data_IF_024515056925
#
_entry.id   IF_024515056925
#
_cell.length_a   1.000
_cell.length_b   1.000
_cell.length_c   1.000
_cell.angle_alpha   90.00
_cell.angle_beta   90.00
_cell.angle_gamma   90.00
#
_symmetry.space_group_name_H-M   'P 1'
#
loop_
_entity.id
_entity.type
_entity.pdbx_description
1 polymer ?
#
# COMPACT_ATOMS: atom_id res chain seq x y z
N UNK A 1 -4.38 23.03 14.17
CA UNK A 1 -4.95 22.46 13.19
C UNK A 1 -5.08 23.86 11.96
N UNK A 2 -5.24 23.35 10.87
CA UNK A 2 -4.15 24.19 9.18
C UNK A 2 -4.86 25.59 9.50
N UNK A 3 -4.05 26.55 10.24
CA UNK A 3 -4.16 28.18 10.22
C UNK A 3 -3.88 28.31 8.69
N UNK A 4 -4.95 29.00 8.34
CA UNK A 4 -5.15 29.16 6.52
C UNK A 4 -4.37 30.84 6.16
N UNK A 5 -3.73 31.17 7.14
CA UNK A 5 -3.16 32.41 7.19
C UNK A 5 -1.95 32.38 6.04
N UNK A 6 -1.31 31.75 5.73
CA UNK A 6 0.00 31.96 4.27
C UNK A 6 -0.72 31.55 3.00
N UNK A 7 0.08 31.75 2.49
CA UNK A 7 0.04 31.42 0.51
C UNK A 7 0.00 30.47 0.34
N UNK A 8 1.16 29.63 1.07
CA UNK A 8 1.21 28.08 0.91
C UNK A 8 0.59 27.26 1.29
N UNK A 9 -0.47 27.71 2.56
CA UNK A 9 -1.73 26.73 2.88
C UNK A 9 -2.59 26.79 2.26
N UNK A 10 -2.79 27.98 1.57
CA UNK A 10 -3.55 28.39 0.29
C UNK A 10 -3.65 27.49 -0.77
N UNK A 11 -2.24 27.14 -1.48
CA UNK A 11 -2.25 26.82 -2.42
C UNK A 11 -1.77 24.97 -2.08
N UNK A 12 -1.51 24.63 -1.07
CA UNK A 12 -2.06 23.11 -0.34
C UNK A 12 -3.40 22.85 -0.71
N UNK A 13 -4.36 23.63 0.07
CA UNK A 13 -5.59 23.15 -0.09
C UNK A 13 -5.88 23.27 -2.09
N UNK A 14 -5.69 24.44 -3.15
CA UNK A 14 -5.53 24.41 -3.84
C UNK A 14 -5.36 22.69 -4.81
N UNK A 15 -3.98 22.71 -4.37
CA UNK A 15 -3.34 21.59 -4.98
C UNK A 15 -4.27 19.68 -4.32
N UNK A 16 -5.00 20.15 -2.82
CA UNK A 16 -5.87 19.03 -2.72
C UNK A 16 -7.36 19.32 -3.62
N UNK A 17 -7.56 19.85 -3.70
CA UNK A 17 -8.85 20.27 -4.57
C UNK A 17 -8.73 19.59 -6.24
N UNK A 18 -7.46 20.03 -6.68
CA UNK A 18 -6.94 19.57 -7.73
C UNK A 18 -6.86 18.06 -8.26
N UNK A 19 -6.15 17.48 -6.93
CA UNK A 19 -6.06 16.13 -7.34
C UNK A 19 -7.82 15.19 -6.84
N UNK A 20 -8.64 16.06 -6.21
CA UNK A 20 -10.07 15.84 -5.59
C UNK A 20 -10.55 15.67 -7.25
N UNK A 21 -10.62 17.05 -8.19
CA UNK A 21 -11.26 17.41 -8.98
C UNK A 21 -10.94 16.16 -10.44
N UNK A 22 -9.89 16.13 -10.36
CA UNK A 22 -9.00 15.43 -11.18
C UNK A 22 -8.91 13.84 -11.25
N UNK A 23 -9.45 13.31 -9.97
CA UNK A 23 -9.43 11.91 -10.08
C UNK A 23 -11.12 11.64 -10.24
N UNK A 24 -11.71 12.58 -9.98
CA UNK A 24 -13.14 12.30 -9.94
C UNK A 24 -13.71 12.59 -11.13
N UNK A 25 -13.58 13.09 -12.02
CA UNK A 25 -13.45 12.91 -13.38
C UNK A 25 -12.96 12.10 -13.99
N UNK A 26 -11.89 11.83 -13.95
CA UNK A 26 -11.24 10.04 -14.04
C UNK A 26 -12.24 8.77 -13.91
N UNK A 27 -12.47 8.83 -12.75
CA UNK A 27 -13.70 7.84 -11.98
C UNK A 27 -14.63 7.73 -12.64
N UNK A 28 -15.45 9.25 -12.76
CA UNK A 28 -16.71 9.03 -13.10
C UNK A 28 -16.69 8.60 -15.20
N UNK A 29 -15.31 8.93 -15.87
CA UNK A 29 -15.85 8.61 -16.81
C UNK A 29 -15.10 6.77 -16.78
N UNK A 30 -14.34 6.42 -15.87
CA UNK A 30 -13.82 4.81 -15.85
C UNK A 30 -15.51 4.10 -15.60
N UNK A 31 -15.96 4.84 -14.82
CA UNK A 31 -17.44 3.93 -14.01
C UNK A 31 -18.46 3.92 -15.00
N UNK A 32 -18.69 4.55 -16.07
CA UNK A 32 -19.45 4.20 -17.22
C UNK A 32 -19.42 2.83 -18.06
N UNK A 33 -17.75 2.77 -17.79
CA UNK A 33 -17.09 1.48 -18.33
C UNK A 33 -16.56 0.42 -17.50
N UNK A 34 -17.61 0.38 -16.35
CA UNK A 34 -17.07 -1.09 -15.49
C UNK A 34 -15.69 -1.35 -15.22
N UNK A 35 -14.79 0.00 -15.44
CA UNK A 35 -13.09 -0.39 -15.34
C UNK A 35 -12.26 -0.21 -13.97
N UNK A 36 -13.30 0.10 -12.90
CA UNK A 36 -12.36 0.52 -11.62
C UNK A 36 -12.68 -0.68 -10.96
N UNK A 37 -11.72 -1.00 -9.85
CA UNK A 37 -12.03 -2.12 -9.04
C UNK A 37 -12.73 -2.22 -8.54
N UNK A 38 -13.28 -1.29 -7.47
CA UNK A 38 -14.72 -0.92 -6.97
C UNK A 38 -15.52 -1.75 -7.92
N UNK A 39 -15.93 -1.60 -8.97
CA UNK A 39 -17.21 -2.46 -9.92
C UNK A 39 -16.80 -3.28 -10.24
N UNK A 40 -15.79 -3.71 -10.38
CA UNK A 40 -15.28 -5.74 -11.07
C UNK A 40 -16.05 -6.41 -9.32
N UNK A 41 -15.75 -5.44 -7.93
CA UNK A 41 -15.64 -6.68 -7.17
C UNK A 41 -17.07 -6.09 -6.64
N UNK A 42 -18.30 -5.51 -7.51
CA UNK A 42 -19.45 -5.53 -6.65
C UNK A 42 -20.26 -7.03 -6.97
N UNK A 43 -19.76 -8.03 -7.65
CA UNK A 43 -20.31 -8.87 -8.17
C UNK A 43 -20.72 -10.22 -7.35
N UNK A 44 -18.82 -9.90 -6.30
CA UNK A 44 -18.78 -10.84 -5.27
C UNK A 44 -19.63 -10.62 -4.12
N UNK A 45 -19.82 -9.20 -4.26
CA UNK A 45 -21.09 -8.74 -2.85
C UNK A 45 -22.52 -9.33 -3.35
N UNK A 46 -22.41 -9.27 -4.45
CA UNK A 46 -24.16 -10.12 -4.83
C UNK A 46 -23.96 -11.71 -4.72
N UNK A 47 -23.19 -12.34 -4.64
CA UNK A 47 -22.75 -13.77 -4.65
C UNK A 47 -22.43 -14.18 -3.02
N UNK A 48 -21.73 -13.32 -2.32
CA UNK A 48 -22.14 -13.34 -0.53
C UNK A 48 -23.41 -13.14 -0.33
N UNK A 49 -24.56 -12.21 -0.49
CA UNK A 49 -25.68 -12.26 -0.14
C UNK A 49 -26.48 -13.46 -0.55
N UNK A 50 -26.30 -13.95 -1.64
CA UNK A 50 -26.52 -15.28 -1.88
C UNK A 50 -26.21 -16.16 -1.38
N UNK A 51 -25.39 -16.22 -0.49
CA UNK A 51 -24.45 -17.35 0.22
C UNK A 51 -23.62 -18.14 -0.99
N UNK A 52 -23.30 -17.71 -2.28
CA UNK A 52 -22.16 -18.44 -3.28
C UNK A 52 -20.82 -18.16 -2.87
N UNK A 53 -20.06 -18.90 -3.13
CA UNK A 53 -18.02 -18.86 -2.83
C UNK A 53 -18.04 -18.19 -3.86
N UNK A 54 -17.09 -17.16 -3.38
CA UNK A 54 -16.59 -16.40 -3.97
C UNK A 54 -14.84 -16.59 -4.47
N UNK A 55 -14.51 -17.89 -3.98
CA UNK A 55 -13.40 -18.21 -4.21
C UNK A 55 -13.33 -19.47 -4.83
N UNK A 56 -12.38 -19.98 -5.93
CA UNK A 56 -12.45 -20.72 -6.82
C UNK A 56 -13.86 -20.48 -8.03
N UNK A 57 -13.53 -21.19 -9.53
CA UNK A 57 -14.44 -21.40 -10.44
C UNK A 57 -14.28 -20.36 -11.64
N UNK A 58 -15.31 -19.99 -11.54
CA UNK A 58 -15.22 -19.51 -13.32
C UNK A 58 -15.26 -17.63 -12.88
N UNK A 59 -15.78 -16.96 -11.52
CA UNK A 59 -16.05 -15.63 -11.32
C UNK A 59 -14.74 -14.71 -11.40
N UNK A 60 -13.76 -15.89 -11.52
CA UNK A 60 -12.49 -15.22 -10.73
C UNK A 60 -11.96 -15.34 -9.57
N UNK A 61 -11.08 -14.44 -9.32
CA UNK A 61 -10.01 -15.15 -7.88
C UNK A 61 -10.07 -13.30 -7.10
N UNK A 62 -11.44 -13.49 -6.47
CA UNK A 62 -11.31 -12.40 -5.18
C UNK A 62 -10.18 -11.92 -4.34
N UNK A 63 -9.11 -11.74 -4.22
CA UNK A 63 -8.11 -11.29 -3.76
C UNK A 63 -7.99 -11.13 -1.93
N UNK A 64 -8.95 -10.49 -1.37
CA UNK A 64 -9.31 -10.28 -0.42
C UNK A 64 -10.01 -11.35 0.77
N UNK A 65 -10.40 -10.94 2.06
CA UNK A 65 -10.91 -11.72 2.71
C UNK A 65 -12.72 -11.06 3.23
N UNK A 66 -13.53 -11.75 3.50
CA UNK A 66 -14.91 -11.60 3.03
C UNK A 66 -15.08 -9.82 3.66
N UNK A 67 -14.51 -10.07 4.96
CA UNK A 67 -14.94 -8.79 5.93
C UNK A 67 -14.47 -7.05 4.57
N UNK A 68 -13.59 -7.57 3.38
CA UNK A 68 -13.71 -6.22 2.50
C UNK A 68 -14.52 -5.65 2.08
N UNK A 69 -15.67 -6.97 1.57
CA UNK A 69 -17.07 -7.11 0.67
C UNK A 69 -17.92 -6.15 1.66
N UNK A 70 -18.10 -6.41 2.68
CA UNK A 70 -18.78 -5.67 4.14
C UNK A 70 -18.51 -4.32 3.83
N UNK A 71 -17.49 -3.52 3.81
CA UNK A 71 -16.78 -2.69 4.02
C UNK A 71 -17.24 -2.00 2.87
N UNK A 72 -17.15 -2.34 1.69
CA UNK A 72 -17.80 -1.80 0.19
C UNK A 72 -19.33 -1.88 0.06
N UNK A 73 -20.36 -2.87 0.87
CA UNK A 73 -21.72 -2.82 0.40
C UNK A 73 -22.44 -1.18 0.58
N UNK A 74 -22.40 -0.52 1.97
CA UNK A 74 -22.72 0.49 1.61
C UNK A 74 -22.72 1.40 0.60
N UNK A 75 -21.21 1.24 -0.42
CA UNK A 75 -21.19 2.29 -1.18
C UNK A 75 -22.07 1.24 -1.80
N UNK A 76 -21.99 -0.02 -2.49
CA UNK A 76 -22.93 -0.43 -4.23
C UNK A 76 -24.20 0.23 -3.46
N UNK A 77 -24.54 -0.02 -2.37
CA UNK A 77 -26.33 0.73 -2.27
C UNK A 77 -26.36 2.01 -2.84
N UNK A 78 -25.82 2.68 -3.49
CA UNK A 78 -25.91 3.79 -4.16
C UNK A 78 -25.61 3.57 -5.58
N UNK A 79 -25.69 2.68 -6.16
CA UNK A 79 -25.35 2.08 -7.73
C UNK A 79 -24.14 2.48 -8.41
N UNK A 80 -23.89 2.17 -9.62
CA UNK A 80 -22.37 2.14 -9.76
C UNK A 80 -21.79 3.76 -9.69
N UNK A 81 -22.57 4.67 -10.44
CA UNK A 81 -22.06 5.56 -10.62
C UNK A 81 -21.70 6.64 -9.25
N UNK A 82 -23.05 6.44 -8.30
CA UNK A 82 -22.99 7.20 -7.27
C UNK A 82 -22.44 6.68 -6.15
N UNK A 83 -22.30 5.18 -6.01
CA UNK A 83 -21.30 4.19 -5.03
C UNK A 83 -19.49 4.72 -5.91
N UNK A 84 -19.56 4.72 -6.72
CA UNK A 84 -17.65 5.33 -7.18
C UNK A 84 -17.47 6.51 -6.97
N UNK A 85 -17.92 7.31 -6.83
CA UNK A 85 -18.13 8.97 -6.37
C UNK A 85 -17.91 8.91 -4.43
N UNK A 86 -18.86 7.96 -3.91
CA UNK A 86 -19.16 8.20 -2.55
C UNK A 86 -17.88 7.29 -2.24
N UNK A 87 -17.59 6.39 -2.52
CA UNK A 87 -16.07 5.67 -2.67
C UNK A 87 -14.58 6.33 -2.70
N UNK A 88 -14.57 6.99 -3.67
CA UNK A 88 -13.86 8.01 -4.09
C UNK A 88 -13.45 9.10 -2.64
N UNK A 89 -14.77 9.78 -2.78
CA UNK A 89 -14.56 10.54 -1.69
C UNK A 89 -14.22 10.43 -0.48
N UNK A 90 -15.22 9.24 0.00
CA UNK A 90 -14.10 8.86 1.10
C UNK A 90 -13.01 8.33 1.44
N UNK A 91 -12.10 7.82 0.56
CA UNK A 91 -10.77 7.44 0.11
C UNK A 91 -9.97 9.22 0.42
N UNK A 92 -10.93 10.10 -0.45
CA UNK A 92 -9.59 11.01 -0.46
C UNK A 92 -9.78 12.41 0.85
N UNK A 93 -11.07 11.33 2.11
CA UNK A 93 -10.68 12.00 3.19
C UNK A 93 -9.85 11.49 3.98
N UNK A 94 -9.52 10.20 3.91
CA UNK A 94 -8.97 9.30 4.44
C UNK A 94 -7.27 9.73 3.98
N UNK A 95 -7.25 10.57 2.27
CA UNK A 95 -5.67 10.95 2.11
C UNK A 95 -5.81 12.23 3.39
N UNK A 96 -6.85 13.16 3.67
CA UNK A 96 -6.24 14.29 4.28
C UNK A 96 -6.10 13.93 5.43
N UNK A 97 -6.94 12.63 6.14
CA UNK A 97 -6.36 12.37 7.22
C UNK A 97 -5.11 11.58 7.63
N UNK A 98 -4.48 11.26 6.25
CA UNK A 98 -3.22 10.37 6.25
C UNK A 98 -2.13 11.91 6.11
N UNK A 99 -2.51 12.85 5.51
CA UNK A 99 -1.58 13.75 5.41
C UNK A 99 -1.50 14.47 6.92
N UNK A 100 -2.56 14.84 7.54
CA UNK A 100 -2.77 15.16 8.55
C UNK A 100 -2.38 14.84 10.07
N UNK A 101 -2.05 13.76 10.22
CA UNK A 101 -1.60 12.27 10.84
C UNK A 101 -0.08 12.34 10.67
N UNK A 102 -0.02 12.54 9.57
CA UNK A 102 1.79 11.85 9.43
C UNK A 102 2.90 13.42 9.63
N UNK A 103 1.89 14.77 9.18
CA UNK A 103 2.67 15.88 9.58
C UNK A 103 2.99 15.98 10.65
N UNK A 104 1.71 15.62 11.82
CA UNK A 104 1.26 16.04 13.38
C UNK A 104 2.10 14.83 13.94
N UNK A 105 2.68 13.57 13.70
CA UNK A 105 3.47 12.82 14.13
C UNK A 105 4.74 13.34 13.83
N UNK A 106 5.68 13.65 12.70
CA UNK A 106 6.72 13.85 12.34
C UNK A 106 7.08 15.09 13.34
N UNK A 107 6.31 16.06 13.11
CA UNK A 107 6.77 17.15 14.12
C UNK A 107 6.71 17.36 15.76
N UNK A 108 5.33 16.43 16.12
CA UNK A 108 5.20 16.24 17.47
C UNK A 108 5.29 17.63 18.33
N UNK A 109 6.01 17.59 19.33
CA UNK A 109 6.11 19.32 19.72
C UNK A 109 7.52 19.68 19.27
N UNK A 110 8.11 19.37 18.47
CA UNK A 110 9.35 20.30 17.57
C UNK A 110 8.77 21.59 17.15
N UNK A 111 10.08 22.01 16.39
CA UNK A 111 10.06 23.13 15.76
C UNK A 111 8.70 22.98 14.60
N UNK A 112 7.96 23.40 14.20
CA UNK A 112 6.69 23.91 13.04
C UNK A 112 7.52 23.68 11.58
N UNK A 113 6.93 23.10 11.06
CA UNK A 113 6.98 22.78 8.97
C UNK A 113 7.50 23.67 8.45
N UNK A 114 8.22 24.00 7.60
CA UNK A 114 8.35 24.83 6.34
C UNK A 114 6.93 24.99 6.05
N UNK A 115 6.32 25.95 5.43
CA UNK A 115 4.61 25.75 4.67
C UNK A 115 4.75 25.49 3.56
N UNK A 116 6.23 25.85 2.79
CA UNK A 116 6.92 25.36 1.51
C UNK A 116 6.96 23.78 1.25
N UNK A 117 7.47 23.48 2.46
CA UNK A 117 8.04 21.54 2.59
C UNK A 117 6.54 20.71 2.56
N UNK A 118 5.20 21.51 3.31
CA UNK A 118 4.11 20.89 3.15
C UNK A 118 3.76 20.43 1.78
N UNK A 119 3.85 21.83 0.66
CA UNK A 119 4.16 21.83 -0.80
C UNK A 119 4.50 20.86 -1.49
N UNK A 120 5.54 20.91 -0.81
CA UNK A 120 7.12 19.48 -1.29
C UNK A 120 6.27 17.70 -1.15
N UNK A 121 5.61 17.18 -0.04
CA UNK A 121 5.30 16.24 0.59
C UNK A 121 4.12 16.17 0.05
N UNK A 122 3.26 16.91 -0.63
CA UNK A 122 1.85 16.29 -0.94
C UNK A 122 2.54 16.36 -2.72
N UNK A 123 3.07 17.04 -2.98
CA UNK A 123 3.92 16.69 -4.48
C UNK A 123 4.07 15.35 -4.88
N UNK A 124 5.28 14.72 -3.67
CA UNK A 124 5.82 13.48 -3.70
C UNK A 124 4.86 12.45 -3.61
N UNK A 125 3.51 13.10 -3.32
CA UNK A 125 2.88 11.76 -2.96
C UNK A 125 1.69 11.63 -3.72
N UNK A 126 0.97 12.86 -4.51
CA UNK A 126 0.16 12.66 -5.35
C UNK A 126 0.23 11.85 -6.78
N UNK A 127 1.07 11.07 -7.19
CA UNK A 127 1.09 10.29 -8.19
C UNK A 127 0.65 8.70 -7.49
N UNK A 128 1.48 8.58 -6.04
CA UNK A 128 0.67 7.45 -5.51
C UNK A 128 -1.13 7.29 -4.93
N UNK A 129 -1.38 8.77 -4.68
CA UNK A 129 -2.44 8.78 -4.39
C UNK A 129 -3.46 8.96 -5.24
N UNK A 130 -3.40 9.70 -6.97
CA UNK A 130 -4.11 9.45 -7.83
C UNK A 130 -4.41 8.05 -8.69
N UNK A 131 -3.10 7.16 -8.38
CA UNK A 131 -3.26 6.01 -8.69
C UNK A 131 -4.27 5.46 -7.97
N UNK A 132 -4.40 4.82 -6.26
CA UNK A 132 -5.14 4.46 -5.84
C UNK A 132 -6.93 5.28 -6.10
N UNK A 133 -6.93 6.38 -6.10
CA UNK A 133 -7.88 7.09 -6.30
C UNK A 133 -9.35 6.40 -7.80
N UNK A 134 -8.00 6.88 -8.76
CA UNK A 134 -8.23 6.12 -9.68
C UNK A 134 -8.43 4.78 -10.21
N UNK A 135 -8.37 4.15 -9.50
CA UNK A 135 -8.11 2.96 -9.71
C UNK A 135 -9.12 2.16 -9.54
N UNK A 136 -9.73 2.40 -8.05
CA UNK A 136 -11.12 2.38 -6.85
C UNK A 136 -10.49 1.34 -6.27
N UNK A 137 -9.25 1.12 -5.67
CA UNK A 137 -8.72 -0.29 -5.15
C UNK A 137 -8.94 0.43 -3.43
N UNK A 138 -8.44 -0.54 -3.03
CA UNK A 138 -8.48 -0.03 -1.30
C UNK A 138 -7.47 0.22 -0.27
N UNK A 139 -6.12 0.13 -1.10
CA UNK A 139 -5.00 0.67 -0.08
C UNK A 139 -4.87 2.08 0.26
N UNK A 140 -5.51 2.75 0.14
CA UNK A 140 -6.04 4.38 1.07
C UNK A 140 -6.93 3.79 2.24
N UNK A 141 -7.81 2.66 1.86
CA UNK A 141 -8.63 2.22 3.07
C UNK A 141 -7.26 1.56 4.23
N UNK A 142 -6.68 0.58 4.28
CA UNK A 142 -5.58 0.25 4.40
C UNK A 142 -4.49 0.73 5.19
N UNK A 143 -4.07 1.79 4.20
CA UNK A 143 -2.78 2.76 5.15
C UNK A 143 -3.66 3.74 5.83
N UNK A 144 -5.08 3.95 5.64
CA UNK A 144 -5.69 4.53 7.04
C UNK A 144 -5.40 3.73 8.24
N UNK A 145 -5.60 2.62 8.18
CA UNK A 145 -5.73 1.70 9.41
C UNK A 145 -4.19 1.74 9.74
N UNK A 146 -3.71 1.46 9.18
CA UNK A 146 -2.08 1.81 9.50
C UNK A 146 -1.47 3.25 9.96
N UNK A 147 -1.88 4.06 9.81
CA UNK A 147 -2.11 5.50 10.16
C UNK A 147 -2.47 5.52 11.09
N UNK A 148 -3.52 5.43 11.34
CA UNK A 148 -4.02 5.39 12.96
C UNK A 148 -3.95 4.63 14.10
N UNK A 149 -3.02 3.71 13.14
CA UNK A 149 -2.02 2.39 14.50
C UNK A 149 -1.11 3.32 14.74
N UNK A 150 0.45 3.92 14.20
CA UNK A 150 0.79 4.96 14.31
C UNK A 150 0.48 6.13 14.82
N UNK A 151 -0.95 6.58 14.85
CA UNK A 151 -1.36 7.56 15.97
C UNK A 151 -1.82 7.59 17.21
N UNK A 152 -2.25 5.85 17.37
CA UNK A 152 -2.29 5.29 18.41
C UNK A 152 -1.17 5.16 19.46
N UNK A 153 -0.17 4.57 18.61
CA UNK A 153 0.54 4.52 18.93
C UNK A 153 1.45 5.81 19.49
N UNK A 154 1.36 6.41 18.82
CA UNK A 154 2.20 7.97 19.20
C UNK A 154 1.45 8.32 20.22
N UNK A 155 -0.02 8.11 20.59
CA UNK A 155 -0.63 8.50 21.86
C UNK A 155 -1.17 7.46 23.41
N UNK A 156 0.24 6.23 23.01
CA UNK A 156 0.31 5.35 23.73
C UNK A 156 -0.99 4.57 24.45
N UNK A 157 -1.49 4.17 22.94
CA UNK A 157 -2.47 3.25 22.82
C UNK A 157 -2.59 1.78 22.20
N UNK A 158 -1.77 0.98 22.68
CA UNK A 158 -0.97 0.43 21.79
C UNK A 158 -1.71 -0.88 21.95
N UNK A 159 -2.67 -0.98 22.62
CA UNK A 159 -3.81 -2.28 22.23
C UNK A 159 -4.66 -1.96 20.65
N UNK A 160 -5.22 -0.39 21.15
CA UNK A 160 -5.86 0.00 19.78
C UNK A 160 -4.99 0.32 18.34
N UNK A 161 -3.41 0.61 18.65
CA UNK A 161 -2.64 0.61 17.61
C UNK A 161 -2.57 -0.68 17.08
N UNK A 162 -2.74 -1.86 17.86
CA UNK A 162 -2.33 -3.35 17.72
C UNK A 162 -4.03 -3.80 16.91
N UNK A 163 -5.51 -3.37 17.08
CA UNK A 163 -6.49 -3.65 17.03
C UNK A 163 -6.48 -2.64 15.33
N UNK A 164 -6.14 -1.61 15.22
CA UNK A 164 -6.08 -0.78 14.03
C UNK A 164 -5.33 -2.09 13.21
N UNK A 165 -3.80 -2.54 13.15
CA UNK A 165 -2.80 -3.20 12.18
C UNK A 165 -4.50 -4.59 11.99
N UNK A 166 -4.69 -4.79 13.07
CA UNK A 166 -5.37 -6.62 12.55
C UNK A 166 -6.50 -6.15 11.73
N UNK A 167 -7.02 -5.22 11.82
CA UNK A 167 -8.18 -4.85 11.14
C UNK A 167 -7.65 -4.70 9.62
N UNK A 168 -6.53 -3.98 9.42
CA UNK A 168 -5.52 -4.06 8.00
C UNK A 168 -5.28 -5.05 7.60
N UNK A 169 -4.67 -6.07 7.91
CA UNK A 169 -4.15 -7.29 7.86
C UNK A 169 -5.65 -7.94 7.51
N UNK A 170 -6.78 -7.84 8.08
CA UNK A 170 -7.52 -8.65 7.30
C UNK A 170 -7.71 -8.21 6.19
N UNK A 171 -8.08 -6.96 5.89
CA UNK A 171 -8.16 -6.18 4.67
C UNK A 171 -7.40 -6.39 3.63
N UNK A 172 -6.16 -6.38 3.87
CA UNK A 172 -5.12 -7.20 2.92
C UNK A 172 -4.06 -7.66 4.44
N UNK A 173 -3.65 -8.63 3.82
CA UNK A 173 -2.74 -9.33 4.35
C UNK A 173 -1.16 -8.51 4.64
N UNK A 174 -0.93 -7.81 3.78
CA UNK A 174 0.56 -7.37 4.21
C UNK A 174 0.84 -6.56 5.39
N UNK A 175 0.03 -6.14 5.85
CA UNK A 175 0.12 -5.33 7.17
C UNK A 175 0.15 -6.29 8.46
N UNK A 176 0.05 -7.40 8.18
CA UNK A 176 0.27 -8.37 9.19
C UNK A 176 1.90 -8.16 9.76
N UNK A 177 2.95 -7.77 8.58
CA UNK A 177 4.55 -7.69 8.79
C UNK A 177 4.54 -6.71 10.51
N UNK A 178 3.72 -6.13 10.49
CA UNK A 178 3.70 -5.21 11.87
C UNK A 178 3.36 -5.80 13.06
N UNK A 179 2.97 -7.09 12.48
CA UNK A 179 2.63 -7.90 14.04
C UNK A 179 4.38 -8.20 14.82
N UNK A 180 4.95 -9.20 13.86
CA UNK A 180 6.50 -9.54 14.20
C UNK A 180 7.69 -8.37 14.83
N UNK A 181 7.19 -6.57 13.78
CA UNK A 181 7.75 -5.81 14.60
C UNK A 181 7.19 -5.36 15.99
N UNK A 182 6.07 -5.61 16.55
CA UNK A 182 5.07 -5.11 17.67
C UNK A 182 6.05 -6.03 18.22
N UNK A 183 6.15 -7.74 18.16
CA UNK A 183 6.86 -8.49 19.31
C UNK A 183 8.27 -8.23 19.62
N UNK A 184 9.02 -7.47 18.35
CA UNK A 184 10.43 -7.02 18.05
C UNK A 184 10.97 -5.75 18.87
N UNK A 185 10.01 -5.11 19.29
CA UNK A 185 9.62 -3.73 19.99
C UNK A 185 9.27 -3.93 20.99
N UNK A 186 8.75 -5.54 21.93
CA UNK A 186 8.13 -5.89 22.96
C UNK A 186 6.69 -5.37 23.55
N UNK A 187 6.11 -4.71 22.29
CA UNK A 187 4.84 -3.94 22.42
C UNK A 187 3.82 -5.24 22.31
N UNK A 188 3.67 -5.56 23.66
CA UNK A 188 2.51 -6.79 24.00
C UNK A 188 1.44 -6.93 23.65
N UNK A 189 0.77 -5.66 24.70
CA UNK A 189 -0.52 -4.59 24.00
C UNK A 189 -0.72 -4.74 22.37
N UNK A 190 0.07 -4.47 21.38
CA UNK A 190 -0.07 -4.39 20.28
C UNK A 190 0.14 -5.19 19.73
N UNK A 191 0.65 -6.44 20.41
CA UNK A 191 0.58 -7.62 19.61
C UNK A 191 -0.68 -8.25 19.99
N UNK A 192 -1.48 -8.41 21.17
CA UNK A 192 -2.61 -8.90 21.77
C UNK A 192 -3.89 -8.06 20.68
N UNK A 193 -3.87 -6.94 20.85
CA UNK A 193 -4.68 -6.08 19.84
C UNK A 193 -4.87 -6.18 18.61
N UNK A 194 -3.55 -6.92 18.11
CA UNK A 194 -3.90 -7.36 16.54
C UNK A 194 -4.28 -8.61 16.39
N UNK A 195 -4.00 -9.38 17.45
CA UNK A 195 -4.85 -10.76 17.15
C UNK A 195 -6.06 -10.77 17.73
N UNK A 196 -6.49 -9.97 18.41
CA UNK A 196 -7.85 -9.19 19.00
C UNK A 196 -8.34 -8.74 17.49
N UNK A 197 -7.91 -7.95 17.00
CA UNK A 197 -8.24 -7.38 15.57
C UNK A 197 -8.64 -8.35 14.35
N UNK A 198 -7.53 -9.59 14.26
CA UNK A 198 -8.00 -10.48 13.05
C UNK A 198 -9.24 -11.58 13.85
N UNK A 199 -8.88 -11.88 14.73
CA UNK A 199 -10.08 -12.35 15.31
C UNK A 199 -11.47 -11.58 15.11
N UNK A 200 -11.87 -10.54 15.22
CA UNK A 200 -13.11 -10.01 15.54
C UNK A 200 -13.28 -9.74 14.18
N UNK A 201 -12.38 -9.47 13.02
CA UNK A 201 -12.45 -9.19 11.76
C UNK A 201 -12.63 -9.68 10.61
N UNK A 202 -11.80 -11.06 10.70
CA UNK A 202 -11.99 -12.30 10.08
C UNK A 202 -12.72 -12.88 10.08
N UNK A 203 -13.27 -13.53 11.59
CA UNK A 203 -14.62 -14.25 11.96
C UNK A 203 -15.31 -14.04 12.53
N UNK A 204 -15.04 -13.15 13.80
CA UNK A 204 -16.58 -13.17 14.73
C UNK A 204 -17.55 -11.93 14.04
N UNK A 205 -17.13 -11.28 13.58
CA UNK A 205 -17.90 -9.78 13.15
C UNK A 205 -19.01 -10.33 11.55
N UNK A 206 -17.92 -10.92 10.27
CA UNK A 206 -18.38 -12.19 9.05
C UNK A 206 -19.45 -13.51 9.79
N UNK A 207 -18.83 -14.09 11.37
CA UNK A 207 -19.73 -15.18 11.46
C UNK A 207 -20.72 -14.89 11.39
N UNK A 208 -20.83 -13.69 12.92
CA UNK A 208 -22.58 -13.34 12.74
C UNK A 208 -23.32 -12.68 11.26
N UNK A 209 -22.75 -11.90 10.93
CA UNK A 209 -22.96 -11.63 9.60
C UNK A 209 -23.64 -12.63 8.69
N UNK A 210 -22.59 -13.57 8.14
CA UNK A 210 -22.83 -14.43 7.16
C UNK A 210 -23.41 -15.79 7.73
N UNK A 211 -23.37 -16.36 8.91
CA UNK A 211 -23.29 -17.44 9.14
C UNK A 211 -21.97 -18.03 9.59
N UNK A 212 -21.57 -18.49 10.83
CA UNK A 212 -19.87 -19.24 11.10
C UNK A 212 -19.73 -20.35 9.88
N UNK A 213 -20.50 -21.19 9.60
CA UNK A 213 -20.11 -22.19 8.68
C UNK A 213 -20.08 -21.55 7.61
N UNK A 214 -20.64 -20.58 6.77
CA UNK A 214 -20.74 -20.18 5.65
C UNK A 214 -18.80 -19.33 5.42
N UNK A 215 -18.88 -18.57 6.37
CA UNK A 215 -17.72 -17.83 7.03
C UNK A 215 -16.57 -18.34 6.71
N UNK A 216 -16.42 -19.35 7.61
CA UNK A 216 -15.47 -20.58 7.84
C UNK A 216 -14.98 -21.13 6.29
N UNK A 217 -16.32 -21.47 5.72
CA UNK A 217 -15.79 -21.99 3.94
C UNK A 217 -14.66 -20.91 3.40
N UNK A 218 -15.88 -19.83 3.27
CA UNK A 218 -14.70 -18.75 2.77
C UNK A 218 -13.66 -18.81 3.21
N UNK A 219 -13.19 -18.30 4.23
CA UNK A 219 -12.13 -18.23 5.02
C UNK A 219 -11.10 -19.01 4.64
N UNK A 220 -11.37 -20.91 4.54
CA UNK A 220 -10.26 -21.76 4.18
C UNK A 220 -10.32 -21.47 2.54
N UNK A 221 -10.97 -21.14 1.92
CA UNK A 221 -10.88 -21.21 0.62
C UNK A 221 -9.71 -20.15 -0.16
N UNK A 222 -10.12 -19.31 0.37
CA UNK A 222 -9.09 -18.07 0.60
C UNK A 222 -7.73 -18.19 0.76
N UNK A 223 -7.56 -19.06 1.80
CA UNK A 223 -6.24 -19.80 2.36
C UNK A 223 -5.90 -20.46 1.53
N UNK A 224 -6.15 -21.67 0.95
CA UNK A 224 -6.23 -22.16 0.05
C UNK A 224 -5.46 -21.44 -1.61
N UNK A 225 -6.26 -20.47 -1.65
CA UNK A 225 -6.45 -19.36 -3.57
C UNK A 225 -4.79 -18.52 -2.94
N UNK A 226 -4.99 -18.03 -1.79
CA UNK A 226 -4.06 -17.00 -1.48
C UNK A 226 -2.63 -16.92 -0.94
N UNK A 227 -2.40 -18.15 -0.14
CA UNK A 227 -1.35 -17.89 0.72
C UNK A 227 -0.76 -19.37 0.41
N UNK A 228 -1.30 -20.02 0.83
CA UNK A 228 -1.08 -21.67 0.56
C UNK A 228 0.14 -21.39 -0.63
N UNK A 229 -0.28 -21.35 -2.07
CA UNK A 229 0.42 -21.37 -3.36
C UNK A 229 1.79 -20.39 -3.14
N UNK A 230 2.42 -19.19 -2.54
CA UNK A 230 2.73 -18.77 -1.68
C UNK A 230 3.92 -19.88 -1.09
N UNK A 231 3.32 -20.33 0.33
CA UNK A 231 4.05 -21.07 0.99
C UNK A 231 4.36 -22.21 0.45
N UNK A 232 3.64 -22.67 -0.42
CA UNK A 232 3.98 -24.19 -1.01
C UNK A 232 5.41 -23.74 -1.91
N UNK A 233 5.13 -22.62 -1.99
CA UNK A 233 6.32 -22.35 -3.06
C UNK A 233 6.31 -22.74 -4.70
N UNK A 234 4.88 -22.81 -5.11
CA UNK A 234 3.96 -22.56 -6.34
C UNK A 234 4.84 -21.85 -7.28
N UNK A 235 4.78 -22.26 -8.77
CA UNK A 235 5.49 -21.35 -9.48
C UNK A 235 4.80 -20.16 -10.02
N UNK A 236 5.77 -19.51 -10.46
CA UNK A 236 4.79 -17.52 -10.64
C UNK A 236 4.37 -17.96 -11.72
N UNK A 237 2.63 -16.99 -11.52
CA UNK A 237 2.32 -16.49 -13.23
C UNK A 237 3.12 -15.17 -13.35
N UNK A 238 2.21 -14.97 -15.21
CA UNK A 238 2.46 -13.81 -15.54
C UNK A 238 2.09 -12.31 -14.86
N UNK A 239 0.70 -12.76 -14.37
CA UNK A 239 0.79 -11.76 -13.27
C UNK A 239 2.04 -11.17 -12.20
N UNK A 240 2.45 -12.34 -12.26
CA UNK A 240 3.93 -11.89 -10.69
C UNK A 240 4.66 -11.57 -11.54
N UNK A 241 5.15 -11.66 -12.83
CA UNK A 241 6.45 -11.22 -13.86
C UNK A 241 6.10 -10.06 -14.64
N UNK A 242 4.63 -9.92 -14.55
CA UNK A 242 4.25 -8.13 -15.44
C UNK A 242 5.01 -7.21 -14.76
N UNK A 243 5.26 -6.41 -16.15
CA UNK A 243 6.32 -4.96 -15.26
C UNK A 243 5.71 -4.38 -14.28
N UNK A 244 4.62 -4.05 -14.24
CA UNK A 244 3.87 -3.34 -13.25
C UNK A 244 3.80 -3.69 -11.61
N UNK A 245 4.34 -5.13 -11.96
CA UNK A 245 4.99 -5.62 -10.52
C UNK A 245 6.31 -5.15 -9.67
N UNK A 246 6.10 -4.60 -8.62
CA UNK A 246 7.22 -3.63 -8.53
C UNK A 246 7.75 -4.17 -6.90
N UNK A 247 7.41 -5.78 -6.60
CA UNK A 247 7.96 -6.80 -5.52
C UNK A 247 9.21 -7.36 -6.00
N UNK A 248 10.17 -7.74 -4.94
CA UNK A 248 11.18 -8.45 -4.98
C UNK A 248 10.69 -9.95 -6.20
N UNK A 249 9.86 -10.51 -5.83
CA UNK A 249 9.29 -11.28 -6.88
C UNK A 249 9.12 -11.19 -8.12
N UNK A 250 8.51 -10.35 -8.62
CA UNK A 250 8.39 -9.55 -9.61
C UNK A 250 9.39 -9.37 -10.59
N UNK A 251 10.51 -8.11 -9.79
CA UNK A 251 11.71 -8.15 -9.96
C UNK A 251 12.78 -9.05 -10.36
N UNK A 252 12.99 -9.76 -9.40
CA UNK A 252 13.96 -10.83 -9.70
C UNK A 252 13.55 -12.23 -10.54
N UNK A 253 12.09 -12.27 -10.58
CA UNK A 253 11.60 -13.04 -11.75
C UNK A 253 12.16 -12.34 -13.21
N UNK A 254 11.53 -11.43 -13.08
CA UNK A 254 12.11 -10.72 -14.45
C UNK A 254 13.28 -10.18 -15.11
N UNK A 255 14.35 -10.02 -14.08
CA UNK A 255 15.64 -10.47 -14.47
C UNK A 255 16.38 -11.38 -14.60
N UNK A 256 16.01 -13.08 -13.62
CA UNK A 256 16.86 -14.16 -13.56
C UNK A 256 16.18 -15.01 -14.32
N UNK A 257 14.66 -14.92 -15.12
CA UNK A 257 14.19 -16.40 -15.50
C UNK A 257 14.05 -15.88 -17.04
N UNK A 258 13.12 -16.80 -18.03
CA UNK A 258 13.13 -16.49 -19.08
C UNK A 258 11.27 -15.95 -18.61
N UNK A 259 11.21 -15.12 -18.20
CA UNK A 259 9.85 -14.79 -18.10
C UNK A 259 9.25 -13.29 -18.65
N UNK A 260 7.96 -13.26 -18.96
CA UNK A 260 7.42 -11.93 -19.98
C UNK A 260 7.58 -10.71 -19.03
N UNK A 261 8.29 -9.90 -19.21
CA UNK A 261 7.60 -8.58 -18.42
C UNK A 261 6.69 -7.75 -18.89
N UNK A 262 6.56 -7.40 -19.89
CA UNK A 262 5.58 -6.98 -21.00
C UNK A 262 4.95 -7.87 -21.69
N UNK A 263 3.26 -8.18 -21.64
CA UNK A 263 2.71 -8.71 -23.28
C UNK A 263 2.74 -8.20 -24.41
N UNK A 264 2.58 -9.00 -25.16
CA UNK A 264 2.49 -8.02 -26.69
C UNK A 264 1.10 -7.33 -26.84
N UNK A 265 1.38 -6.45 -27.20
CA UNK A 265 -0.24 -5.63 -27.40
C UNK A 265 0.02 -5.07 -29.42
N UNK A 266 -0.32 -6.28 -29.84
CA UNK A 266 -0.49 -5.44 -31.12
C UNK A 266 -1.76 -4.71 -31.47
N UNK A 267 -2.74 -3.88 -30.44
CA UNK A 267 -3.23 -2.75 -30.65
C UNK A 267 -2.38 -1.34 -30.53
N UNK A 268 -1.05 -1.70 -29.78
CA UNK A 268 -0.35 -0.44 -29.94
C UNK A 268 1.12 -0.78 -30.67
N UNK A 269 1.11 -1.62 -31.25
CA UNK A 269 2.47 -2.02 -32.17
C UNK A 269 3.60 -2.28 -30.73
N UNK A 270 3.24 -2.83 -29.81
CA UNK A 270 4.35 -3.42 -28.72
C UNK A 270 4.69 -5.09 -28.80
N UNK A 271 5.84 -5.98 -29.25
CA UNK A 271 6.26 -6.93 -29.05
C UNK A 271 6.33 -7.23 -27.78
N UNK A 272 6.24 -8.82 -27.18
CA UNK A 272 6.56 -8.78 -26.52
C UNK A 272 8.01 -8.82 -25.75
N UNK A 273 8.33 -8.10 -24.40
CA UNK A 273 9.53 -7.77 -23.74
C UNK A 273 10.17 -8.94 -23.03
N UNK A 274 11.08 -9.44 -22.99
CA UNK A 274 11.79 -10.02 -21.82
C UNK A 274 13.06 -9.24 -21.64
N UNK A 275 13.56 -8.69 -20.56
CA UNK A 275 14.38 -8.10 -19.38
C UNK A 275 15.38 -9.11 -18.66
N UNK A 276 15.50 -10.18 -18.56
CA UNK A 276 16.80 -11.35 -18.20
C UNK A 276 17.99 -11.53 -18.58
N UNK A 277 18.75 -11.07 -17.49
CA UNK A 277 20.60 -11.40 -17.89
C UNK A 277 20.69 -12.23 -17.56
N UNK A 278 19.74 -13.11 -17.18
CA UNK A 278 20.35 -14.86 -17.65
C UNK A 278 19.20 -15.64 -17.02
N UNK A 279 18.61 -17.04 -17.79
CA UNK A 279 17.32 -17.98 -17.25
C UNK A 279 18.07 -18.82 -16.49
N UNK A 280 17.67 -18.23 -15.36
CA UNK A 280 17.42 -19.40 -13.90
C UNK A 280 16.71 -20.08 -13.82
N UNK A 281 16.26 -21.46 -13.80
CA UNK A 281 14.98 -21.92 -13.04
C UNK A 281 14.29 -21.73 -12.09
N UNK A 282 12.99 -21.98 -12.12
CA UNK A 282 12.26 -21.66 -11.00
C UNK A 282 12.53 -21.95 -9.34
N UNK A 283 13.04 -22.84 -9.07
CA UNK A 283 13.68 -22.94 -7.42
C UNK A 283 14.93 -22.34 -7.24
N UNK A 284 15.73 -21.98 -8.40
CA UNK A 284 17.12 -21.04 -8.08
C UNK A 284 16.50 -19.64 -8.04
N UNK A 285 15.64 -19.20 -8.53
CA UNK A 285 15.01 -17.77 -8.59
C UNK A 285 14.27 -17.72 -7.30
N UNK A 286 13.76 -18.50 -6.87
CA UNK A 286 12.79 -18.85 -5.91
C UNK A 286 13.68 -18.83 -4.12
N UNK A 287 14.70 -19.29 -4.15
CA UNK A 287 15.64 -19.21 -2.95
C UNK A 287 16.36 -17.62 -3.56
N UNK A 288 16.74 -17.37 -4.24
CA UNK A 288 17.48 -16.15 -4.39
C UNK A 288 16.45 -14.96 -3.97
N UNK A 289 14.86 -14.87 -3.59
CA UNK A 289 14.13 -14.27 -3.35
C UNK A 289 13.85 -14.56 -1.69
N UNK A 290 13.79 -15.30 -1.35
CA UNK A 290 14.10 -15.93 -0.08
C UNK A 290 15.08 -15.16 0.37
N UNK A 291 16.05 -15.23 0.11
CA UNK A 291 17.58 -14.72 0.90
C UNK A 291 17.29 -13.49 0.70
N UNK A 292 17.09 -12.65 -0.56
CA UNK A 292 16.50 -11.40 -0.58
C UNK A 292 15.93 -11.03 0.46
N UNK A 293 14.60 -11.42 0.62
CA UNK A 293 13.76 -11.36 1.79
C UNK A 293 14.27 -10.91 3.32
N UNK A 294 14.96 -12.49 3.55
CA UNK A 294 15.87 -12.36 4.50
C UNK A 294 16.72 -11.37 4.65
N UNK A 295 17.05 -11.01 3.88
CA UNK A 295 18.01 -9.97 4.01
C UNK A 295 17.53 -8.15 4.44
N UNK A 296 16.66 -8.03 3.94
CA UNK A 296 15.61 -7.29 4.55
C UNK A 296 14.88 -7.11 5.31
N UNK A 297 14.35 -8.63 5.68
CA UNK A 297 13.95 -8.57 7.36
C UNK A 297 14.97 -7.95 8.33
N UNK A 298 16.91 -8.60 7.86
CA UNK A 298 17.91 -8.69 8.48
C UNK A 298 17.86 -6.91 8.87
N UNK A 299 17.97 -6.38 7.38
CA UNK A 299 18.05 -5.00 7.73
C UNK A 299 16.79 -4.11 7.96
N UNK A 300 15.93 -4.54 8.44
CA UNK A 300 14.64 -4.11 9.16
C UNK A 300 14.52 -4.12 10.48
N UNK A 301 15.07 -5.77 10.98
CA UNK A 301 15.45 -5.87 12.38
C UNK A 301 16.60 -4.93 13.18
N UNK A 302 17.73 -4.80 11.99
CA UNK A 302 18.25 -3.74 12.41
C UNK A 302 18.45 -2.24 12.66
N UNK A 303 17.46 -1.90 11.47
CA UNK A 303 17.33 -0.14 11.64
C UNK A 303 16.04 -0.16 12.95
N UNK A 304 15.48 -1.25 13.09
CA UNK A 304 14.55 -0.99 14.39
C UNK A 304 14.71 -1.38 16.00
N UNK A 305 16.11 -1.73 15.76
CA UNK A 305 16.89 -2.31 17.24
C UNK A 305 16.97 -1.45 18.41
N UNK A 306 17.19 -0.03 18.07
CA UNK A 306 16.83 0.87 19.12
C UNK A 306 15.40 0.78 19.27
N UNK A 307 15.57 0.85 21.36
CA UNK A 307 14.23 0.33 22.04
C UNK A 307 13.54 2.31 21.99
N UNK A 308 12.91 2.74 21.43
CA UNK A 308 12.22 4.16 21.73
C UNK A 308 11.51 4.21 23.17
N UNK A 309 11.93 4.34 23.99
CA UNK A 309 10.95 4.05 25.80
C UNK A 309 10.06 5.32 25.23
N UNK A 310 10.46 6.37 24.63
CA UNK A 310 9.11 7.75 24.32
C UNK A 310 8.65 7.42 22.57
N UNK A 311 6.91 7.15 22.97
CA UNK A 311 6.36 6.84 21.93
C UNK A 311 6.22 7.94 20.88
N UNK A 312 6.63 8.98 20.88
CA UNK A 312 6.52 10.22 20.53
C UNK A 312 8.03 10.95 19.73
N UNK A 313 9.03 9.69 19.86
CA UNK A 313 10.30 9.84 19.29
C UNK A 313 10.07 9.78 17.46
N UNK A 314 10.89 10.89 16.92
CA UNK A 314 10.47 10.54 15.22
C UNK A 314 10.73 9.69 14.71
N UNK A 315 11.99 9.24 14.94
CA UNK A 315 12.30 7.49 14.97
C UNK A 315 11.11 6.42 14.40
N UNK A 316 10.09 6.21 15.51
CA UNK A 316 8.69 5.70 15.57
C UNK A 316 8.12 5.77 14.09
N UNK A 317 7.88 7.12 13.53
CA UNK A 317 7.77 7.30 11.88
C UNK A 317 8.55 6.47 11.03
N UNK A 318 10.00 6.70 11.46
CA UNK A 318 10.88 6.34 10.54
C UNK A 318 10.48 4.28 10.49
N UNK A 319 10.76 4.25 11.49
CA UNK A 319 10.05 2.47 11.77
C UNK A 319 9.10 1.82 10.85
N UNK A 320 7.91 2.72 11.15
CA UNK A 320 6.54 2.82 10.34
C UNK A 320 6.96 2.51 9.24
N UNK A 321 7.69 3.81 8.46
CA UNK A 321 7.77 4.04 7.46
C UNK A 321 8.95 2.73 6.70
N UNK A 322 9.76 2.12 7.52
CA UNK A 322 10.27 0.66 6.78
C UNK A 322 9.64 0.08 7.30
N UNK A 323 8.78 -0.53 8.09
CA UNK A 323 7.67 -1.56 8.26
C UNK A 323 6.97 -1.75 6.71
N UNK A 324 6.46 -0.77 6.15
CA UNK A 324 5.50 -0.56 4.87
C UNK A 324 6.52 -0.73 4.30
N UNK A 325 7.26 -0.42 4.02
CA UNK A 325 8.52 -0.70 2.19
C UNK A 325 8.61 -2.12 2.45
N UNK A 326 9.27 -2.63 3.80
CA UNK A 326 9.38 -4.11 3.74
C UNK A 326 7.90 -5.22 3.19
N UNK A 327 6.92 -4.26 4.00
CA UNK A 327 5.70 -4.76 3.63
C UNK A 327 5.52 -4.70 1.91
N UNK A 328 5.95 -3.67 0.92
CA UNK A 328 5.90 -4.51 -0.21
C UNK A 328 6.78 -4.59 -0.88
N UNK A 329 8.07 -4.88 -0.58
CA UNK A 329 8.77 -5.35 -1.40
C UNK A 329 8.86 -7.15 -0.76
N UNK A 330 8.18 -7.45 0.03
CA UNK A 330 8.17 -8.73 0.70
C UNK A 330 6.77 -9.26 -0.10
N UNK A 331 6.11 -8.49 -0.51
CA UNK A 331 4.49 -8.85 -1.14
C UNK A 331 4.90 -9.54 -2.16
N UNK A 332 3.98 -10.69 -3.16
CA UNK A 332 3.77 -11.22 -3.91
C UNK A 332 3.72 -10.26 -5.24
N UNK A 333 3.19 -9.03 -5.02
CA UNK A 333 2.52 -8.55 -5.81
C UNK A 333 2.56 -7.06 -4.56
N UNK A 334 3.09 -5.89 -5.83
CA UNK A 334 3.38 -4.42 -5.57
C UNK A 334 3.04 -3.55 -6.70
N UNK A 335 2.26 -2.96 -6.75
CA UNK A 335 1.48 -2.29 -7.79
C UNK A 335 1.49 -0.89 -7.23
N UNK A 336 1.66 0.31 -8.44
CA UNK A 336 1.77 1.69 -7.92
C UNK A 336 0.94 2.61 -7.08
N UNK A 337 -0.19 2.12 -7.00
CA UNK A 337 -1.29 2.30 -6.06
C UNK A 337 -1.39 1.39 -4.47
N UNK A 338 -0.06 0.28 -4.28
CA UNK A 338 0.15 0.38 -3.49
C UNK A 338 0.94 0.94 -2.46
N UNK A 339 2.02 2.24 -2.49
CA UNK A 339 2.57 3.12 -2.29
C UNK A 339 1.82 4.15 -1.71
N UNK A 340 0.95 3.91 -1.31
CA UNK A 340 0.05 4.99 -0.64
C UNK A 340 0.51 5.71 0.55
N UNK A 341 1.03 4.92 1.07
CA UNK A 341 2.05 5.61 2.18
C UNK A 341 3.40 5.85 2.76
N UNK A 342 4.19 6.26 1.21
CA UNK A 342 5.65 6.42 0.67
C UNK A 342 5.57 7.97 1.73
N UNK A 343 4.36 8.38 1.72
CA UNK A 343 4.01 10.14 2.44
C UNK A 343 4.87 9.50 3.65
N UNK A 344 4.88 8.49 4.50
CA UNK A 344 5.33 8.05 6.03
C UNK A 344 6.96 8.52 5.95
N UNK A 345 7.69 7.87 4.62
CA UNK A 345 9.29 7.56 4.48
C UNK A 345 9.58 9.40 3.66
N UNK A 346 9.17 10.02 2.89
CA UNK A 346 9.08 11.63 2.73
C UNK A 346 8.61 12.40 3.82
N UNK A 347 7.83 12.19 4.89
CA UNK A 347 7.61 13.40 5.85
C UNK A 347 8.74 13.03 6.77
N UNK A 348 9.31 11.74 7.12
CA UNK A 348 10.38 11.18 8.06
C UNK A 348 12.00 11.97 7.32
N UNK A 349 12.03 11.96 6.24
CA UNK A 349 13.16 12.37 5.26
C UNK A 349 13.11 14.00 5.74
N UNK A 350 12.37 14.53 4.96
CA UNK A 350 11.87 15.77 4.57
C UNK A 350 11.78 16.64 6.26
N UNK A 351 11.30 16.28 7.27
CA UNK A 351 11.55 16.63 8.34
C UNK A 351 12.88 16.55 8.94
N UNK A 352 13.59 15.26 8.94
CA UNK A 352 14.41 14.93 9.39
C UNK A 352 15.69 16.12 8.32
N UNK A 353 16.12 16.26 7.69
CA UNK A 353 16.63 17.05 6.63
C UNK A 353 16.43 18.77 7.22
N UNK A 354 15.53 19.01 6.90
CA UNK A 354 14.45 20.14 6.97
C UNK A 354 14.90 21.52 8.54
N UNK A 355 14.29 20.41 9.60
CA UNK A 355 14.24 20.90 10.64
C UNK A 355 15.19 20.24 11.39
N UNK A 356 15.26 18.90 11.82
CA UNK A 356 16.36 18.64 12.40
C UNK A 356 17.78 19.10 12.02
N UNK A 357 18.13 19.19 10.78
CA UNK A 357 19.23 20.11 10.19
C UNK A 357 20.22 19.25 10.01
N UNK A 358 20.91 17.98 10.20
CA UNK A 358 21.87 17.21 10.42
C UNK A 358 22.61 17.62 9.60
N UNK A 359 24.03 17.40 9.79
CA UNK A 359 25.43 17.68 9.35
C UNK A 359 26.34 16.09 8.44
N UNK A 360 27.39 16.77 7.71
CA UNK A 360 28.33 15.34 7.68
C UNK A 360 27.28 14.78 6.42
N UNK A 361 27.68 13.23 6.58
CA UNK A 361 27.24 12.26 6.01
C UNK A 361 25.57 12.40 5.84
N UNK A 362 25.26 12.42 7.50
CA UNK A 362 23.98 12.26 7.79
C UNK A 362 22.99 13.10 7.20
N UNK A 363 23.59 14.17 6.71
CA UNK A 363 22.78 14.83 5.53
C UNK A 363 22.60 14.56 4.40
N UNK A 364 24.01 14.47 3.42
CA UNK A 364 24.07 13.91 2.20
C UNK A 364 23.56 12.68 1.66
N UNK A 365 23.85 11.70 2.68
CA UNK A 365 23.43 10.29 2.10
C UNK A 365 22.14 10.49 1.99
N UNK A 366 20.64 10.84 3.05
CA UNK A 366 19.62 10.60 2.77
C UNK A 366 19.01 11.49 1.83
N UNK A 367 19.89 12.80 1.73
CA UNK A 367 19.52 13.99 0.35
C UNK A 367 19.58 13.21 -0.41
N UNK A 368 20.84 12.72 -1.07
CA UNK A 368 21.15 12.02 -2.36
C UNK A 368 19.94 10.45 -3.05
N UNK A 369 19.77 9.87 -1.71
CA UNK A 369 18.52 8.61 -1.93
C UNK A 369 17.38 9.63 -2.14
N UNK A 370 16.96 10.91 -1.47
CA UNK A 370 15.92 11.67 -1.87
C UNK A 370 15.38 11.74 -3.24
N UNK A 371 16.56 12.63 -3.71
CA UNK A 371 16.93 13.31 -4.91
C UNK A 371 16.81 11.99 -6.17
N UNK A 372 17.50 11.18 -5.88
CA UNK A 372 17.65 10.37 -6.90
C UNK A 372 16.20 9.41 -6.65
N UNK A 373 15.15 8.79 -5.69
CA UNK A 373 14.01 8.89 -5.54
C UNK A 373 12.91 9.48 -6.34
N UNK A 374 13.29 10.80 -6.42
CA UNK A 374 12.13 11.53 -6.62
C UNK A 374 12.58 11.41 -8.29
N UNK A 375 13.48 11.42 -8.38
CA UNK A 375 13.91 11.47 -9.93
C UNK A 375 13.58 10.54 -10.89
N UNK A 376 13.82 9.59 -10.66
CA UNK A 376 13.26 8.10 -11.01
C UNK A 376 11.70 8.24 -10.97
N UNK A 377 11.18 8.02 -9.46
CA UNK A 377 9.54 8.98 -9.51
C UNK A 377 8.76 9.33 -10.55
N UNK A 378 9.67 10.48 -10.58
CA UNK A 378 9.29 11.50 -11.28
C UNK A 378 9.40 11.22 -12.89
N UNK A 379 10.27 10.97 -13.36
CA UNK A 379 10.85 11.17 -15.24
C UNK A 379 10.34 9.35 -15.58
N UNK A 380 10.48 8.82 -14.58
CA UNK A 380 9.99 7.14 -15.06
C UNK A 380 8.48 6.84 -15.52
N UNK A 381 7.57 8.47 -15.52
CA UNK A 381 6.19 8.47 -16.03
C UNK A 381 6.29 8.37 -17.30
N UNK A 382 5.21 7.95 -18.27
CA UNK A 382 4.99 7.85 -19.38
C UNK A 382 4.40 9.38 -19.86
N UNK A 383 4.72 10.18 -19.22
CA UNK A 383 4.46 11.82 -19.75
C UNK A 383 5.99 12.37 -20.21
N UNK A 384 7.00 11.61 -19.75
CA UNK A 384 8.09 12.32 -20.10
C UNK A 384 8.93 11.05 -21.47
N UNK A 385 9.02 9.57 -21.23
CA UNK A 385 9.64 8.75 -21.78
C UNK A 385 8.51 8.53 -23.13
N UNK A 386 6.62 8.47 -23.30
CA UNK A 386 5.91 7.88 -23.53
C UNK A 386 5.69 6.44 -22.72
N UNK A 387 4.70 5.40 -23.33
CA UNK A 387 4.42 4.61 -22.75
C UNK A 387 5.56 3.20 -22.76
N UNK A 388 5.67 2.95 -24.00
CA UNK A 388 6.57 2.13 -23.83
C UNK A 388 8.04 2.09 -23.31
N UNK A 389 8.83 3.22 -23.16
CA UNK A 389 9.84 3.50 -22.36
C UNK A 389 9.81 2.92 -20.78
N UNK A 390 8.23 3.84 -21.03
CA UNK A 390 7.73 3.78 -19.07
C UNK A 390 7.74 2.51 -18.66
N UNK A 391 7.01 1.84 -19.78
CA UNK A 391 6.92 0.06 -19.56
C UNK A 391 8.51 -0.37 -19.16
N UNK A 392 8.82 -0.27 -19.94
CA UNK A 392 10.44 -0.96 -19.98
C UNK A 392 11.14 -0.15 -18.46
N UNK A 393 11.32 0.89 -18.39
CA UNK A 393 11.87 1.49 -16.81
C UNK A 393 10.95 0.53 -16.09
N UNK A 394 10.06 0.29 -15.83
CA UNK A 394 9.01 -0.07 -14.75
C UNK A 394 9.40 -1.76 -14.94
N UNK A 395 9.70 -2.76 -16.05
CA UNK A 395 9.77 -3.71 -16.09
C UNK A 395 11.70 -3.85 -15.43
N UNK A 396 12.46 -2.55 -15.02
CA UNK A 396 13.65 -2.63 -14.68
C UNK A 396 13.76 -2.45 -13.07
N UNK A 397 12.02 -2.18 -12.47
CA UNK A 397 12.02 -1.91 -11.25
C UNK A 397 12.17 -0.60 -11.10
N UNK A 398 12.27 0.49 -11.72
CA UNK A 398 12.31 2.05 -11.79
C UNK A 398 10.52 2.47 -11.55
#
# INVERSE_FOLDING_TARGET
MFNFSTRSKKLLWVVFLIIYLFSGITVFKKAKDDRTAFLRWSQYTEMIKHRKMIYGGEAGTYPNLPFMLMILMPFYALGPLGGSVAWLTFKFLIILFIFWATVKVARNNGPPWPDWALLVLIFLSTRVFISDLTHGNVNLVIGGFVVVALLCSFYEKDFLSGLSIGLAAVLKVTPALFIPYFLYKRRWLSVAGSIVGIALFCWLIPGIILGFDFNNRLVIEWYKQMIHPFLAGMPVGEMQTNHMNQSLTGIFYRLFSDSVAVTADVKRGYDELRINFVSLDHKTVSLIVKIASLAIMGCLAWFCRTPHKDHKHLGNLGEFAMVFLAMLFLSERSWKHHYVLLILAHSFLLYYLLVMKPSGWRKWVPLSFMIIGIFLHTFSGSLFFGRHWSDVLEAYGV
#
